data_IF_976121510075
#
_entry.id   IF_976121510075
#
_cell.length_a   1.000
_cell.length_b   1.000
_cell.length_c   1.000
_cell.angle_alpha   90.00
_cell.angle_beta   90.00
_cell.angle_gamma   90.00
#
_symmetry.space_group_name_H-M   'P 1'
#
loop_
_entity.id
_entity.type
_entity.pdbx_description
1 polymer ?
#
# COMPACT_ATOMS: atom_id res chain seq x y z
N UNK A 1 -71.49 38.65 41.14
CA UNK A 1 -70.64 38.78 40.26
C UNK A 1 -69.30 38.37 40.65
N UNK A 2 -68.48 36.88 40.34
CA UNK A 2 -67.32 36.48 40.64
C UNK A 2 -66.48 36.89 39.57
N UNK A 3 -65.77 37.77 39.92
CA UNK A 3 -64.37 37.75 38.87
C UNK A 3 -63.48 36.32 38.99
N UNK A 4 -63.27 35.36 38.19
CA UNK A 4 -62.11 34.41 38.00
C UNK A 4 -60.79 35.50 37.40
N UNK A 5 -60.24 35.45 37.91
CA UNK A 5 -58.71 35.72 37.87
C UNK A 5 -57.97 34.62 37.64
N UNK A 6 -57.42 34.20 35.99
CA UNK A 6 -56.41 33.53 35.56
C UNK A 6 -54.98 33.50 35.37
N UNK A 7 -54.52 32.81 36.18
CA UNK A 7 -53.12 32.82 36.92
C UNK A 7 -52.27 31.72 35.40
N UNK A 8 -51.66 32.72 34.31
CA UNK A 8 -50.82 32.52 33.61
C UNK A 8 -49.39 31.72 33.95
N UNK A 9 -49.52 30.31 34.46
CA UNK A 9 -47.90 29.71 34.32
C UNK A 9 -47.23 29.59 32.99
N UNK A 10 -46.08 30.70 32.77
CA UNK A 10 -44.94 30.38 31.61
C UNK A 10 -44.10 29.36 32.31
N UNK A 11 -44.09 28.07 31.81
CA UNK A 11 -42.94 26.98 31.79
C UNK A 11 -42.04 27.46 30.62
N UNK A 12 -40.79 27.86 31.14
CA UNK A 12 -39.70 28.05 30.45
C UNK A 12 -38.82 26.69 30.22
N UNK A 13 -38.98 26.41 29.27
CA UNK A 13 -38.48 25.08 28.82
C UNK A 13 -36.66 25.10 28.55
N UNK A 14 -35.85 24.43 29.31
CA UNK A 14 -34.45 25.03 29.53
C UNK A 14 -34.07 23.56 28.70
N UNK A 15 -33.69 24.03 27.22
CA UNK A 15 -33.44 23.00 26.15
C UNK A 15 -31.88 22.68 26.48
N UNK A 16 -31.29 21.69 28.00
CA UNK A 16 -29.97 21.29 28.09
C UNK A 16 -29.65 21.07 26.38
N UNK A 17 -28.73 21.68 25.84
CA UNK A 17 -28.10 20.82 24.32
C UNK A 17 -27.04 20.40 24.88
N UNK A 18 -26.63 19.15 24.73
CA UNK A 18 -25.85 18.31 24.85
C UNK A 18 -24.64 18.54 23.93
N UNK A 19 -23.51 18.85 23.86
CA UNK A 19 -22.72 19.02 23.29
C UNK A 19 -21.58 17.44 22.90
N UNK A 20 -22.76 16.61 22.01
CA UNK A 20 -21.78 15.79 21.36
C UNK A 20 -20.39 16.08 21.20
N UNK A 21 -19.03 15.15 21.68
CA UNK A 21 -17.67 16.11 21.81
C UNK A 21 -17.70 15.37 19.91
N UNK A 22 -17.54 16.26 19.21
CA UNK A 22 -16.88 15.89 17.96
C UNK A 22 -15.94 14.62 17.93
N UNK A 23 -16.02 13.41 17.51
CA UNK A 23 -15.17 12.21 17.39
C UNK A 23 -14.12 12.87 16.29
N UNK A 24 -12.65 13.23 16.61
CA UNK A 24 -11.34 13.32 16.06
C UNK A 24 -11.72 11.61 14.64
N UNK A 25 -12.28 12.01 13.78
CA UNK A 25 -11.91 10.94 12.37
C UNK A 25 -10.34 10.66 12.22
N UNK A 26 -9.39 11.59 12.34
CA UNK A 26 -8.15 11.19 12.37
C UNK A 26 -7.72 10.20 13.09
N UNK A 27 -8.10 8.82 12.66
CA UNK A 27 -7.37 7.86 13.21
C UNK A 27 -6.26 7.58 12.19
N UNK A 28 -5.39 7.76 12.40
CA UNK A 28 -4.07 7.51 11.53
C UNK A 28 -3.72 5.98 11.57
N UNK A 29 -2.91 5.67 10.60
CA UNK A 29 -2.48 4.37 10.25
C UNK A 29 -1.81 3.70 11.82
N UNK A 30 -2.76 2.56 12.05
CA UNK A 30 -1.29 2.02 12.88
C UNK A 30 -0.37 1.11 12.28
N UNK A 31 0.85 1.37 13.30
CA UNK A 31 2.37 0.62 12.58
C UNK A 31 2.49 -0.94 13.08
N UNK A 32 3.00 -1.43 12.66
CA UNK A 32 3.53 -2.13 11.10
C UNK A 32 1.98 -1.88 10.34
N UNK A 33 1.78 -1.28 9.11
CA UNK A 33 0.73 -1.20 8.31
C UNK A 33 0.88 -1.90 6.88
N UNK A 34 0.60 -2.85 6.68
CA UNK A 34 0.93 -4.20 6.13
C UNK A 34 0.63 -3.63 4.39
N UNK A 35 1.47 -3.86 3.43
CA UNK A 35 0.73 -3.84 2.08
C UNK A 35 0.31 -5.12 1.40
N UNK A 36 1.34 -6.13 2.26
CA UNK A 36 1.30 -7.63 1.66
C UNK A 36 2.04 -8.40 3.18
N UNK A 37 1.60 -9.54 3.95
CA UNK A 37 1.88 -9.78 5.07
C UNK A 37 1.63 -11.53 4.69
N UNK A 38 0.65 -11.87 4.15
CA UNK A 38 0.52 -13.38 3.74
C UNK A 38 -0.40 -13.28 2.70
N UNK A 39 -0.56 -14.62 1.84
CA UNK A 39 -1.77 -14.44 1.34
C UNK A 39 -3.19 -14.93 1.35
N UNK A 40 -4.20 -13.76 1.03
CA UNK A 40 -5.26 -13.65 1.73
C UNK A 40 -5.88 -13.17 3.24
N UNK A 41 -4.25 -12.60 3.98
CA UNK A 41 -4.74 -12.09 5.01
C UNK A 41 -5.07 -11.07 5.22
N UNK A 42 -5.93 -10.83 6.32
CA UNK A 42 -6.80 -9.76 6.36
C UNK A 42 -6.45 -8.24 6.52
N UNK A 43 -5.16 -8.33 6.96
CA UNK A 43 -4.23 -7.20 7.41
C UNK A 43 -3.43 -6.63 6.36
N UNK A 44 -3.42 -7.26 5.11
CA UNK A 44 -3.27 -7.04 3.69
C UNK A 44 -4.14 -5.63 3.05
N UNK A 45 -3.87 -4.31 3.06
CA UNK A 45 -4.24 -3.34 2.98
C UNK A 45 -4.41 -2.81 1.43
N UNK A 46 -3.79 -3.25 0.39
CA UNK A 46 -3.79 -3.44 -1.10
C UNK A 46 -3.48 -4.30 -1.90
N UNK A 47 -3.79 -4.50 -2.99
CA UNK A 47 -3.93 -5.79 -3.74
C UNK A 47 -3.28 -5.22 -4.85
N UNK A 48 -2.19 -6.63 -5.55
CA UNK A 48 -1.54 -6.71 -6.19
C UNK A 48 -2.44 -6.76 -7.82
N UNK A 49 -2.77 -5.41 -8.39
CA UNK A 49 -3.60 -5.49 -9.48
C UNK A 49 -3.81 -4.32 -10.76
N UNK A 50 -2.74 -3.35 -10.06
CA UNK A 50 -1.83 -2.56 -11.66
C UNK A 50 -1.69 -3.00 -12.18
N UNK A 51 -1.31 -3.97 -13.71
CA UNK A 51 -0.59 -4.34 -13.88
C UNK A 51 0.04 -3.30 -15.28
N UNK A 52 1.14 -2.95 -15.64
CA UNK A 52 1.21 -2.03 -16.39
C UNK A 52 2.85 -2.83 -17.69
N UNK A 53 2.83 -1.67 -18.32
CA UNK A 53 4.00 -1.78 -19.24
C UNK A 53 3.44 -2.98 -20.22
N UNK A 54 4.72 -4.10 -20.62
CA UNK A 54 4.60 -5.30 -20.93
C UNK A 54 3.55 -6.41 -20.05
N UNK A 55 2.85 -6.04 -19.64
CA UNK A 55 1.97 -6.62 -18.30
C UNK A 55 1.27 -7.82 -19.03
N UNK A 56 1.30 -8.12 -20.03
CA UNK A 56 1.06 -9.79 -20.32
C UNK A 56 2.23 -10.69 -20.74
N UNK A 57 3.41 -10.39 -20.77
CA UNK A 57 4.54 -10.57 -20.19
C UNK A 57 5.07 -11.63 -18.52
N UNK A 58 3.57 -10.87 -17.71
CA UNK A 58 3.82 -11.15 -16.06
C UNK A 58 2.80 -12.22 -15.80
N UNK A 59 3.13 -13.09 -15.00
CA UNK A 59 2.59 -13.96 -14.22
C UNK A 59 3.13 -13.81 -12.79
N UNK A 60 1.89 -13.94 -12.05
CA UNK A 60 1.58 -13.40 -10.52
C UNK A 60 0.84 -14.61 -9.74
N UNK A 61 1.70 -15.48 -8.87
CA UNK A 61 1.08 -16.24 -7.74
C UNK A 61 1.38 -15.68 -6.13
N UNK A 62 0.33 -15.14 -5.49
CA UNK A 62 0.06 -13.91 -4.55
C UNK A 62 0.00 -15.33 -3.43
N UNK A 63 -0.06 -16.39 -3.59
CA UNK A 63 -0.34 -17.84 -2.46
C UNK A 63 1.08 -18.61 -2.84
N UNK A 64 2.20 -17.71 -3.23
CA UNK A 64 3.04 -18.78 -3.40
C UNK A 64 3.93 -19.45 -2.24
N UNK A 65 4.21 -20.89 -2.11
CA UNK A 65 4.70 -21.52 -0.78
C UNK A 65 6.29 -21.62 -1.20
N UNK A 66 6.91 -21.38 -2.04
CA UNK A 66 7.81 -21.77 -1.90
C UNK A 66 9.03 -20.71 -1.15
N UNK A 67 9.05 -21.36 -0.11
CA UNK A 67 10.23 -20.71 0.73
C UNK A 67 9.90 -19.32 1.26
N UNK A 68 8.96 -19.19 1.54
CA UNK A 68 8.50 -17.95 2.32
C UNK A 68 9.29 -17.17 3.27
N UNK A 69 9.58 -16.02 3.71
CA UNK A 69 10.43 -15.22 4.55
C UNK A 69 9.70 -15.53 5.77
N UNK A 70 8.07 -15.17 5.56
CA UNK A 70 7.56 -15.74 6.72
C UNK A 70 5.72 -16.00 6.71
N UNK A 71 5.50 -15.86 7.31
CA UNK A 71 4.01 -16.96 7.22
C UNK A 71 4.07 -18.19 6.33
N UNK A 72 3.01 -18.35 5.77
CA UNK A 72 2.51 -19.44 4.97
C UNK A 72 3.25 -19.39 3.29
N UNK A 73 2.92 -18.52 3.00
CA UNK A 73 3.00 -17.60 1.42
C UNK A 73 3.53 -16.36 1.17
N UNK A 74 4.49 -16.09 -0.08
CA UNK A 74 4.65 -15.18 -0.42
C UNK A 74 4.42 -14.75 -1.50
N UNK A 75 4.61 -13.61 -2.36
CA UNK A 75 3.88 -13.68 -3.66
C UNK A 75 5.17 -13.61 -4.46
N UNK A 76 4.53 -14.51 -5.85
CA UNK A 76 5.80 -14.62 -6.58
C UNK A 76 5.52 -14.32 -7.99
N UNK A 77 6.36 -13.62 -8.58
CA UNK A 77 6.66 -12.65 -10.20
C UNK A 77 7.38 -13.49 -10.80
N UNK A 78 6.57 -13.87 -12.01
CA UNK A 78 7.45 -13.73 -13.52
C UNK A 78 7.58 -13.51 -14.20
N UNK A 79 8.73 -12.85 -14.94
CA UNK A 79 8.23 -11.59 -15.76
C UNK A 79 9.19 -12.27 -17.17
N UNK A 80 8.30 -12.79 -18.36
CA UNK A 80 9.30 -13.50 -19.34
C UNK A 80 10.61 -12.68 -20.38
N UNK A 81 10.29 -10.90 -20.28
CA UNK A 81 10.85 -9.86 -21.42
C UNK A 81 10.36 -9.93 -22.56
N UNK A 82 9.27 -10.43 -22.99
CA UNK A 82 8.20 -10.85 -23.97
C UNK A 82 7.77 -9.11 -24.03
N UNK A 83 7.94 -8.47 -25.33
CA UNK A 83 7.15 -7.21 -25.46
C UNK A 83 5.93 -7.45 -26.23
N UNK A 84 5.02 -7.76 -24.97
CA UNK A 84 3.81 -8.36 -25.55
C UNK A 84 3.20 -7.09 -25.56
N UNK A 85 3.48 -5.60 -25.13
CA UNK A 85 2.64 -4.24 -25.43
C UNK A 85 3.65 -3.47 -26.25
N UNK A 86 4.80 -4.05 -26.40
CA UNK A 86 5.64 -3.34 -27.21
C UNK A 86 6.01 -2.20 -26.82
N UNK A 87 6.51 -2.34 -25.03
CA UNK A 87 6.98 -1.17 -24.13
C UNK A 87 8.15 -1.75 -24.12
N UNK A 88 8.53 -2.58 -23.55
CA UNK A 88 10.12 -2.71 -23.53
C UNK A 88 10.55 -2.38 -21.97
N UNK A 89 9.00 -2.56 -20.89
CA UNK A 89 9.51 -2.65 -19.93
C UNK A 89 8.27 -2.88 -18.60
N UNK A 90 8.20 -3.73 -17.60
CA UNK A 90 6.64 -4.07 -17.02
C UNK A 90 6.49 -3.97 -15.31
N UNK A 91 6.06 -3.72 -15.31
CA UNK A 91 5.41 -3.34 -13.74
C UNK A 91 4.42 -3.85 -12.66
N UNK A 92 4.23 -4.20 -11.74
CA UNK A 92 2.55 -4.42 -10.96
C UNK A 92 2.41 -3.33 -9.48
N UNK A 93 1.64 -2.34 -9.59
CA UNK A 93 0.99 -1.92 -8.55
C UNK A 93 0.39 -2.12 -7.80
N UNK A 94 0.32 -2.21 -6.38
CA UNK A 94 -0.25 -2.37 -5.45
C UNK A 94 -1.60 -1.91 -4.60
N UNK A 95 -2.47 -1.40 -5.34
CA UNK A 95 -3.57 -0.87 -5.29
C UNK A 95 -4.14 -1.03 -4.08
N UNK A 96 -4.91 0.15 -3.64
CA UNK A 96 -6.41 0.77 -2.84
C UNK A 96 -7.15 1.74 -3.69
N UNK A 97 -9.01 1.05 -3.99
CA UNK A 97 -9.21 -0.59 -4.08
C UNK A 97 -8.11 -0.86 -5.82
N UNK A 98 -8.24 -2.21 -5.96
CA UNK A 98 -8.06 -3.14 -6.71
C UNK A 98 -8.02 -2.44 -8.36
N UNK A 99 -7.46 -2.19 -9.23
CA UNK A 99 -7.48 -1.81 -10.59
C UNK A 99 -7.83 -0.04 -10.69
N UNK A 100 -7.70 0.54 -9.73
CA UNK A 100 -7.76 1.97 -9.02
C UNK A 100 -6.33 3.25 -9.72
N UNK A 101 -6.47 3.37 -10.89
CA UNK A 101 -5.18 4.50 -11.44
C UNK A 101 -6.46 5.90 -11.11
N UNK A 102 -6.20 5.72 -9.87
CA UNK A 102 -6.77 7.52 -9.83
C UNK A 102 -8.55 8.09 -10.13
N UNK A 103 -8.97 7.16 -10.25
CA UNK A 103 -10.65 7.04 -10.75
C UNK A 103 -11.49 7.09 -9.97
N UNK A 104 -11.53 6.43 -8.48
CA UNK A 104 -12.23 6.26 -7.52
C UNK A 104 -11.44 6.50 -6.09
N UNK A 105 -12.25 7.18 -5.36
CA UNK A 105 -11.44 7.34 -3.67
C UNK A 105 -10.93 5.60 -3.29
N UNK A 106 -9.86 5.59 -2.34
CA UNK A 106 -9.47 4.77 -1.34
C UNK A 106 -8.24 4.64 -1.16
N UNK A 107 -7.54 5.84 -1.25
CA UNK A 107 -6.43 6.06 -0.44
C UNK A 107 -6.01 5.86 0.80
N UNK A 108 -5.11 5.38 1.63
CA UNK A 108 -4.88 5.00 3.07
C UNK A 108 -4.49 6.51 3.46
N UNK A 109 -4.34 6.97 4.74
CA UNK A 109 -3.52 7.77 5.22
C UNK A 109 -2.34 7.27 6.26
N UNK A 110 -0.87 7.49 5.39
CA UNK A 110 0.22 6.86 6.39
C UNK A 110 1.15 7.65 6.66
N UNK A 111 0.25 9.02 6.96
CA UNK A 111 1.62 10.28 7.73
C UNK A 111 1.96 9.62 8.83
N UNK A 112 3.23 9.66 9.59
CA UNK A 112 3.88 9.02 10.55
C UNK A 112 4.88 7.93 10.22
N UNK A 113 4.53 7.04 9.14
CA UNK A 113 5.34 6.19 8.27
C UNK A 113 6.59 6.96 8.62
N UNK A 114 7.80 6.34 8.09
CA UNK A 114 9.01 6.76 8.00
C UNK A 114 9.63 5.90 7.13
N UNK A 115 9.28 4.56 6.81
CA UNK A 115 9.81 4.06 5.67
C UNK A 115 8.56 2.59 5.23
N UNK A 116 8.99 2.24 3.88
CA UNK A 116 8.39 1.11 3.78
C UNK A 116 9.59 0.08 3.93
N UNK A 117 9.68 -1.06 4.28
CA UNK A 117 10.29 -2.28 4.83
C UNK A 117 9.27 -3.80 3.51
N UNK A 118 10.77 -4.19 2.92
CA UNK A 118 10.32 -5.51 2.66
C UNK A 118 11.31 -6.34 2.98
N UNK A 119 10.60 -7.53 2.14
CA UNK A 119 11.85 -8.73 2.07
C UNK A 119 11.57 -8.82 0.41
N UNK A 120 12.67 -9.45 -0.09
CA UNK A 120 12.77 -9.59 -1.44
C UNK A 120 13.98 -10.19 -1.85
N UNK A 121 13.88 -11.46 -2.62
CA UNK A 121 14.55 -12.41 -3.20
C UNK A 121 14.57 -12.82 -4.98
N UNK A 122 15.43 -13.03 -5.81
CA UNK A 122 15.43 -14.00 -6.93
C UNK A 122 15.37 -14.94 -6.67
N UNK A 123 15.14 -15.44 -7.97
CA UNK A 123 15.28 -17.24 -8.22
C UNK A 123 17.01 -18.08 -8.42
N UNK A 124 17.12 -16.77 -8.96
CA UNK A 124 19.05 -17.16 -9.79
C UNK A 124 19.81 -16.27 -8.62
N UNK A 125 19.25 -14.89 -8.65
CA UNK A 125 20.28 -13.56 -7.72
C UNK A 125 20.87 -12.75 -9.34
N UNK A 126 20.99 -11.91 -8.97
CA UNK A 126 21.21 -10.75 -9.90
C UNK A 126 19.87 -10.15 -10.74
N UNK A 127 18.81 -10.57 -10.54
CA UNK A 127 17.43 -10.16 -10.86
C UNK A 127 17.76 -8.47 -10.51
N UNK A 128 17.08 -7.38 -11.43
CA UNK A 128 17.01 -6.13 -11.47
C UNK A 128 16.05 -5.29 -11.58
N UNK A 129 15.74 -5.05 -10.46
CA UNK A 129 14.29 -4.00 -10.39
C UNK A 129 14.31 -2.94 -9.74
N UNK A 130 13.17 -1.68 -9.63
CA UNK A 130 13.13 -0.82 -9.00
C UNK A 130 11.77 -1.01 -8.30
N UNK A 131 11.99 -0.22 -6.96
CA UNK A 131 11.01 -0.75 -6.30
C UNK A 131 10.31 0.80 -5.99
N UNK A 132 8.64 0.98 -5.57
CA UNK A 132 8.28 2.48 -5.71
C UNK A 132 7.09 2.22 -5.08
N UNK A 133 6.65 3.01 -4.44
CA UNK A 133 5.18 3.94 -3.94
C UNK A 133 4.73 4.28 -4.67
N UNK A 134 3.27 5.07 -4.36
CA UNK A 134 2.77 6.22 -4.99
C UNK A 134 2.74 6.57 -6.65
N UNK A 135 2.69 7.38 -7.16
CA UNK A 135 2.62 7.87 -8.19
C UNK A 135 1.29 7.57 -9.42
N UNK A 136 0.57 7.33 -8.82
CA UNK A 136 -0.95 7.56 -9.63
C UNK A 136 -1.51 8.70 -9.96
N UNK A 137 -1.97 9.25 -11.00
CA UNK A 137 -2.60 10.54 -11.19
C UNK A 137 -3.89 10.58 -11.83
N UNK A 138 -4.65 11.34 -11.08
CA UNK A 138 -6.39 11.35 -11.49
C UNK A 138 -6.97 12.40 -10.80
N UNK A 139 -8.15 12.04 -10.78
CA UNK A 139 -9.11 12.98 -9.70
C UNK A 139 -8.96 12.78 -8.14
N UNK A 140 -8.42 11.37 -8.13
CA UNK A 140 -8.24 10.83 -6.78
C UNK A 140 -6.28 10.70 -7.19
N UNK A 141 -5.35 11.43 -6.88
CA UNK A 141 -3.98 10.88 -6.91
C UNK A 141 -3.41 10.79 -5.61
N UNK A 142 -2.18 10.13 -6.00
CA UNK A 142 -1.26 9.95 -4.21
C UNK A 142 -0.85 11.66 -4.30
N UNK A 143 -0.66 11.72 -2.90
CA UNK A 143 -0.46 12.87 -2.41
C UNK A 143 1.29 12.73 -2.44
N UNK A 144 1.90 11.56 -2.17
CA UNK A 144 3.18 12.06 -2.68
C UNK A 144 3.71 10.29 -3.37
N UNK A 145 4.99 10.39 -3.84
CA UNK A 145 5.86 9.00 -4.42
C UNK A 145 7.39 9.08 -4.03
N UNK A 146 7.80 7.60 -3.88
CA UNK A 146 8.98 7.79 -3.66
C UNK A 146 9.84 5.89 -4.66
N UNK A 147 11.15 6.04 -4.32
CA UNK A 147 11.63 4.88 -5.19
C UNK A 147 13.09 4.39 -4.15
N UNK A 148 12.72 3.11 -4.36
CA UNK A 148 14.25 2.29 -3.79
C UNK A 148 15.44 2.72 -4.45
N UNK A 149 15.29 3.30 -6.08
CA UNK A 149 15.87 3.06 -7.02
C UNK A 149 16.42 1.66 -7.44
N UNK A 150 17.45 1.37 -8.70
CA UNK A 150 17.53 -0.20 -9.06
C UNK A 150 17.99 -0.89 -7.92
N UNK A 151 17.33 -2.30 -7.74
CA UNK A 151 17.77 -2.92 -6.77
C UNK A 151 18.41 -4.22 -7.77
N UNK A 152 19.31 -4.84 -7.39
CA UNK A 152 20.14 -6.04 -7.75
C UNK A 152 19.92 -6.84 -6.47
N UNK A 153 18.69 -7.91 -6.88
CA UNK A 153 18.38 -9.03 -6.03
C UNK A 153 19.51 -10.59 -5.80
N UNK A 154 19.71 -10.71 -4.39
CA UNK A 154 19.89 -12.02 -4.32
C UNK A 154 19.27 -12.98 -4.19
N UNK A 155 19.72 -14.49 -4.82
CA UNK A 155 19.12 -15.48 -4.49
C UNK A 155 18.28 -15.54 -2.90
N UNK A 156 18.64 -15.29 -1.80
CA UNK A 156 18.26 -15.42 -0.65
C UNK A 156 17.66 -14.07 -0.17
N UNK A 157 17.09 -14.36 0.67
CA UNK A 157 16.12 -12.90 1.10
C UNK A 157 16.91 -12.07 2.13
N UNK A 158 16.25 -11.11 1.35
CA UNK A 158 17.15 -9.91 1.95
C UNK A 158 16.37 -8.83 2.45
N UNK A 159 16.04 -8.34 3.14
CA UNK A 159 15.89 -6.78 3.64
C UNK A 159 15.82 -5.66 2.72
N UNK A 160 15.20 -4.95 2.46
CA UNK A 160 15.21 -3.58 1.22
C UNK A 160 14.28 -2.89 1.75
N UNK A 161 14.30 -1.55 1.51
CA UNK A 161 13.45 -0.13 1.98
C UNK A 161 13.18 0.37 1.09
N UNK A 162 12.30 1.37 0.97
CA UNK A 162 11.97 2.80 0.67
C UNK A 162 12.44 3.90 1.59
N UNK A 163 12.82 5.04 1.95
CA UNK A 163 12.83 5.47 2.62
C UNK A 163 11.45 7.39 2.15
N UNK A 164 11.09 7.35 3.62
CA UNK A 164 9.55 8.19 3.26
C UNK A 164 9.89 9.87 3.77
N UNK A 165 11.23 9.95 4.27
CA UNK A 165 11.53 11.78 4.89
C UNK A 165 10.92 12.18 3.48
N UNK A 166 10.37 13.27 4.48
CA UNK A 166 9.78 14.79 3.46
C UNK A 166 8.32 14.30 2.39
N UNK A 167 8.34 12.90 2.39
CA UNK A 167 7.05 12.65 1.70
C UNK A 167 5.29 13.09 2.33
N UNK A 168 4.88 13.41 1.63
CA UNK A 168 3.05 13.50 1.72
C UNK A 168 2.84 12.23 1.76
N UNK A 169 1.95 11.57 2.68
CA UNK A 169 1.71 10.62 3.14
C UNK A 169 0.27 9.97 3.54
N UNK A 170 -0.09 11.33 3.40
CA UNK A 170 -2.34 11.61 3.78
C UNK A 170 -2.79 11.04 2.70
N UNK A 171 -2.54 10.83 1.99
CA UNK A 171 -3.36 9.84 0.33
C UNK A 171 -2.75 9.37 -0.13
N UNK A 172 -2.61 7.49 0.09
CA UNK A 172 -1.50 6.55 -0.55
C UNK A 172 -2.68 5.49 -1.56
N UNK A 173 -2.67 5.58 -2.61
CA UNK A 173 -3.50 4.90 -3.06
C UNK A 173 -2.36 3.77 -3.41
N UNK A 174 -1.72 3.95 -4.51
CA UNK A 174 -0.66 3.02 -4.77
C UNK A 174 0.19 2.42 -3.60
N UNK A 175 -0.21 1.51 -2.64
CA UNK A 175 0.99 1.37 -1.61
C UNK A 175 2.28 0.91 -1.52
N UNK A 176 2.70 -0.01 -3.03
CA UNK A 176 3.75 -0.09 -3.32
C UNK A 176 3.51 -0.79 -4.93
N UNK A 177 4.90 -0.59 -5.73
CA UNK A 177 4.88 -1.34 -6.73
C UNK A 177 6.65 -1.94 -7.13
N UNK A 178 7.09 -2.36 -7.98
CA UNK A 178 8.25 -2.63 -8.97
C UNK A 178 7.42 -2.83 -10.12
N UNK A 179 8.81 -2.11 -10.99
CA UNK A 179 9.19 -2.39 -11.99
C UNK A 179 10.29 -2.72 -12.45
N UNK A 180 10.49 -3.33 -14.19
CA UNK A 180 11.79 -3.26 -14.67
C UNK A 180 11.91 -3.16 -15.91
N UNK A 181 12.91 -2.97 -16.53
CA UNK A 181 12.85 -3.16 -17.70
C UNK A 181 13.45 -4.06 -18.67
N UNK A 182 13.15 -4.57 -19.99
CA UNK A 182 13.77 -5.60 -21.23
C UNK A 182 15.14 -5.83 -20.84
N UNK A 183 15.83 -4.57 -20.52
CA UNK A 183 17.25 -4.44 -21.02
C UNK A 183 18.00 -5.07 -20.08
N UNK A 184 17.10 -5.18 -18.97
CA UNK A 184 18.02 -5.63 -17.36
C UNK A 184 17.67 -6.61 -17.31
N UNK A 185 16.35 -7.57 -18.17
CA UNK A 185 16.41 -9.20 -17.98
C UNK A 185 15.79 -9.70 -19.08
N UNK A 186 16.74 -9.19 -20.11
CA UNK A 186 16.44 -10.36 -21.63
C UNK A 186 15.96 -11.24 -21.87
N UNK A 187 16.16 -12.58 -21.45
CA UNK A 187 15.76 -13.74 -20.77
C UNK A 187 14.75 -13.96 -19.34
N UNK A 188 13.99 -12.65 -19.57
CA UNK A 188 13.08 -12.92 -18.33
C UNK A 188 13.78 -13.20 -17.13
N UNK A 189 13.03 -13.24 -15.32
CA UNK A 189 12.92 -13.54 -14.55
C UNK A 189 11.96 -13.96 -13.67
N UNK A 190 12.33 -14.08 -12.33
CA UNK A 190 11.62 -14.68 -11.06
C UNK A 190 12.02 -14.13 -10.35
N UNK A 191 11.08 -13.40 -9.14
CA UNK A 191 11.43 -13.33 -8.09
C UNK A 191 10.36 -13.10 -7.14
N UNK A 192 10.80 -12.81 -5.81
CA UNK A 192 9.50 -13.04 -4.72
C UNK A 192 9.49 -11.79 -3.58
N UNK A 193 8.62 -11.78 -3.36
CA UNK A 193 8.53 -10.21 -2.19
C UNK A 193 7.26 -10.89 -1.21
N UNK A 194 7.65 -10.43 0.14
CA UNK A 194 7.39 -10.79 1.26
C UNK A 194 7.23 -9.47 2.47
N UNK A 195 6.70 -9.35 3.49
CA UNK A 195 6.41 -8.89 4.67
C UNK A 195 6.60 -7.28 4.02
N UNK A 196 5.64 -7.07 3.42
CA UNK A 196 5.71 -5.61 2.69
C UNK A 196 5.13 -4.77 3.76
N UNK A 197 5.63 -3.64 4.30
CA UNK A 197 4.90 -2.66 5.05
C UNK A 197 5.66 -1.41 5.50
N UNK A 198 4.66 -0.21 5.80
CA UNK A 198 4.99 0.82 6.27
C UNK A 198 5.36 0.88 7.82
N UNK A 199 6.36 1.21 7.92
CA UNK A 199 6.72 1.19 9.26
C UNK A 199 7.13 2.46 9.81
N UNK A 200 6.97 3.12 11.16
CA UNK A 200 7.46 3.77 11.76
C UNK A 200 8.56 3.50 13.09
N UNK A 201 9.69 4.84 13.69
CA UNK A 201 10.90 4.49 14.25
C UNK A 201 10.65 3.32 15.48
N UNK A 202 8.91 2.90 15.89
CA UNK A 202 8.48 1.92 16.95
C UNK A 202 8.87 0.85 16.27
N UNK A 203 8.55 0.96 15.13
CA UNK A 203 8.40 -0.67 13.75
C UNK A 203 9.39 -1.36 14.03
N UNK A 204 10.71 -1.54 14.15
CA UNK A 204 11.81 -1.54 13.80
C UNK A 204 12.37 -3.09 14.36
N UNK A 205 11.43 -3.62 14.98
CA UNK A 205 11.45 -5.10 16.25
C UNK A 205 11.23 -6.22 15.26
N UNK A 206 11.00 -6.85 14.17
CA UNK A 206 10.94 -8.34 14.13
C UNK A 206 12.02 -9.03 13.40
N UNK A 207 13.00 -8.73 13.36
CA UNK A 207 14.11 -9.52 12.51
C UNK A 207 15.33 -10.39 13.65
N UNK A 208 13.80 -11.77 13.80
CA UNK A 208 14.64 -13.00 14.39
C UNK A 208 14.63 -13.88 13.53
#
# INVERSE_FOLDING_TARGET
MKKFVYFCVWIWAVSLILAVPAQDSSAHATFPFYVYKDGGSKTNHYIPSGFTGDYGAIKMDEKCRDNPKAGETCVKFTYTGEPTQGLNWAGVFFQNPANNWGTVDGGNDLTGAKKITFFARGDKGGEVLEFKFGGINGAFSDSGGGTSGQVVLTKEWKQYEIPLEDQDLSYVLCGFAWVTEQKNSPGGMTFFLDEIAYVNDSGAALAK
#
